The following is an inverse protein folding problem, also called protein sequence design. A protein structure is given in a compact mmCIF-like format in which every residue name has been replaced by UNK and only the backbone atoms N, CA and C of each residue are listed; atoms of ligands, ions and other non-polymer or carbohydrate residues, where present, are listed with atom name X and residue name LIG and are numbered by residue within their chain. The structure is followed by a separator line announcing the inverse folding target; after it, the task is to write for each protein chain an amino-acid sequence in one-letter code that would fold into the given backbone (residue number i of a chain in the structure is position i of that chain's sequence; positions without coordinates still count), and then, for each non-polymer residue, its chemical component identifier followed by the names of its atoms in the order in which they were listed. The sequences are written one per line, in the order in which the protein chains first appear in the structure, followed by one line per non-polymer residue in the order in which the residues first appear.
data_IF_312092312099
#
_entry.id   IF_312092312099
#
_cell.length_a   1.000
_cell.length_b   1.000
_cell.length_c   1.000
_cell.angle_alpha   90.00
_cell.angle_beta   90.00
_cell.angle_gamma   90.00
#
_symmetry.space_group_name_H-M   'P 1'
#
loop_
_entity.id
_entity.type
_entity.pdbx_description
1 polymer ?
#
# COMPACT_ATOMS: atom_id res chain seq x y z
N UNK A 1 -1.85 -15.83 -16.43
CA UNK A 1 -3.02 -17.54 -16.13
C UNK A 1 -3.45 -17.55 -14.55
N UNK A 2 -2.82 -17.33 -13.71
CA UNK A 2 -2.85 -17.51 -12.49
C UNK A 2 -3.85 -16.51 -11.62
N UNK A 3 -3.84 -15.41 -12.07
CA UNK A 3 -4.88 -14.32 -11.90
C UNK A 3 -6.28 -14.50 -12.25
N UNK A 4 -6.53 -15.22 -13.82
CA UNK A 4 -7.77 -15.33 -14.05
C UNK A 4 -8.16 -16.34 -13.39
N UNK A 5 -7.75 -17.45 -12.87
CA UNK A 5 -8.20 -18.59 -12.22
C UNK A 5 -8.31 -18.55 -10.90
N UNK A 6 -7.67 -17.64 -10.00
CA UNK A 6 -8.06 -17.05 -9.14
C UNK A 6 -9.61 -15.77 -9.20
N UNK A 7 -9.58 -15.19 -9.65
CA UNK A 7 -10.47 -14.40 -10.31
C UNK A 7 -11.93 -15.19 -10.37
N UNK A 8 -11.65 -16.24 -10.78
CA UNK A 8 -12.58 -17.06 -11.42
C UNK A 8 -13.32 -18.25 -10.22
N UNK A 9 -12.00 -18.49 -9.32
CA UNK A 9 -12.44 -19.44 -8.09
C UNK A 9 -12.95 -18.47 -6.72
N UNK A 10 -12.99 -17.29 -6.96
CA UNK A 10 -13.39 -16.00 -6.25
C UNK A 10 -14.61 -15.97 -6.36
N UNK A 11 -15.11 -15.63 -7.53
CA UNK A 11 -16.61 -15.33 -8.10
C UNK A 11 -17.16 -16.83 -7.88
N UNK A 12 -16.75 -17.65 -7.48
CA UNK A 12 -17.80 -18.74 -7.46
C UNK A 12 -18.30 -19.10 -5.96
N UNK A 13 -16.99 -18.46 -5.04
CA UNK A 13 -17.19 -18.79 -3.23
C UNK A 13 -18.74 -17.75 -2.86
N UNK A 14 -19.21 -18.03 -1.99
CA UNK A 14 -19.90 -17.24 -0.99
C UNK A 14 -19.43 -15.96 -0.32
N UNK A 15 -20.07 -15.22 -0.21
CA UNK A 15 -19.24 -13.67 0.48
C UNK A 15 -18.90 -14.36 1.74
N UNK A 16 -19.42 -15.37 2.36
CA UNK A 16 -19.13 -15.94 3.56
C UNK A 16 -18.15 -17.17 3.66
N UNK A 17 -18.09 -17.37 2.67
CA UNK A 17 -16.73 -18.36 2.57
C UNK A 17 -15.37 -17.90 2.21
N UNK A 18 -15.41 -16.35 1.64
CA UNK A 18 -14.06 -15.46 1.17
C UNK A 18 -13.01 -15.51 2.23
N UNK A 19 -13.74 -15.09 3.28
CA UNK A 19 -12.81 -14.89 4.78
C UNK A 19 -12.05 -15.96 4.62
N UNK A 20 -12.31 -17.42 4.81
CA UNK A 20 -11.99 -18.83 5.07
C UNK A 20 -10.73 -19.04 3.76
N UNK A 21 -11.35 -18.55 2.58
CA UNK A 21 -10.49 -18.95 1.26
C UNK A 21 -8.99 -18.13 1.75
N UNK A 22 -9.30 -17.03 1.90
CA UNK A 22 -8.06 -15.73 1.53
C UNK A 22 -7.54 -15.70 3.04
N UNK A 23 -7.67 -16.72 3.95
CA UNK A 23 -6.95 -16.75 5.55
C UNK A 23 -5.30 -16.89 5.31
N UNK A 24 -5.48 -18.23 4.65
CA UNK A 24 -4.07 -18.71 4.12
C UNK A 24 -2.98 -18.04 3.60
N UNK A 25 -3.52 -17.30 2.35
CA UNK A 25 -3.15 -16.24 1.80
C UNK A 25 -2.72 -14.92 2.12
N UNK A 26 -3.55 -14.47 3.47
CA UNK A 26 -3.38 -13.25 4.36
C UNK A 26 -2.98 -14.17 5.66
N UNK A 27 -1.91 -15.18 5.91
CA UNK A 27 -1.65 -15.78 7.15
C UNK A 27 -0.54 -14.79 7.25
N UNK A 28 -0.58 -14.87 8.76
CA UNK A 28 0.67 -13.79 9.18
C UNK A 28 1.97 -13.69 8.85
N UNK A 29 2.39 -15.18 8.69
CA UNK A 29 3.58 -15.95 8.47
C UNK A 29 3.77 -15.44 6.74
N UNK A 30 3.16 -16.05 5.66
CA UNK A 30 3.44 -15.40 4.49
C UNK A 30 3.97 -14.04 4.28
N UNK A 31 2.13 -13.60 4.81
CA UNK A 31 3.22 -11.92 5.03
C UNK A 31 4.46 -11.45 5.28
N UNK A 32 4.80 -12.02 6.32
CA UNK A 32 5.96 -11.48 7.31
C UNK A 32 7.15 -11.80 6.13
N UNK A 33 6.97 -13.74 5.84
CA UNK A 33 8.32 -14.48 4.79
C UNK A 33 8.55 -13.11 3.46
N UNK A 34 7.26 -12.63 2.88
CA UNK A 34 7.30 -12.27 1.37
C UNK A 34 7.68 -10.57 1.86
N UNK A 35 7.56 -9.95 3.18
CA UNK A 35 8.13 -8.59 3.63
C UNK A 35 9.33 -8.79 3.86
N UNK A 36 9.87 -9.85 4.83
CA UNK A 36 11.49 -9.86 4.78
C UNK A 36 12.27 -10.26 3.65
N UNK A 37 11.71 -10.76 2.52
CA UNK A 37 12.20 -11.26 1.10
C UNK A 37 12.16 -9.89 0.54
N UNK A 38 11.71 -8.89 0.63
CA UNK A 38 11.57 -7.70 -0.08
C UNK A 38 12.53 -7.04 0.44
N UNK A 39 12.30 -6.69 1.39
CA UNK A 39 13.40 -5.87 2.49
C UNK A 39 14.73 -6.11 2.32
N UNK A 40 14.79 -7.46 2.29
CA UNK A 40 16.51 -8.54 2.28
C UNK A 40 16.98 -8.06 0.10
N UNK A 41 16.12 -8.14 -0.28
CA UNK A 41 16.16 -7.55 -2.22
C UNK A 41 16.27 -6.38 -2.07
N UNK A 42 15.54 -5.30 -1.25
CA UNK A 42 15.93 -3.66 -1.41
C UNK A 42 17.22 -3.27 -0.51
N UNK A 43 17.50 -3.96 0.27
CA UNK A 43 18.94 -3.48 1.07
C UNK A 43 20.08 -3.86 -0.16
N UNK A 44 20.01 -5.66 -0.34
CA UNK A 44 21.38 -5.55 -1.27
C UNK A 44 20.95 -4.79 -2.34
N UNK A 45 19.58 -4.60 -3.45
CA UNK A 45 20.12 -3.82 -4.22
C UNK A 45 20.33 -2.57 -4.60
N UNK A 46 19.87 -1.27 -3.23
CA UNK A 46 20.44 -0.57 -3.23
C UNK A 46 20.90 0.11 -1.80
N UNK A 47 21.56 -0.51 -0.88
CA UNK A 47 22.37 -0.05 0.35
C UNK A 47 23.34 -0.52 -0.08
N UNK A 48 23.66 -2.10 -0.38
CA UNK A 48 24.81 -2.55 -0.34
C UNK A 48 26.01 -1.61 -1.84
N UNK A 49 24.84 -1.46 -2.42
CA UNK A 49 25.64 -1.33 -4.23
C UNK A 49 25.65 0.60 -3.84
N UNK A 50 25.28 0.78 -2.40
CA UNK A 50 25.98 2.29 -2.49
C UNK A 50 24.90 3.55 -2.90
N UNK A 51 24.17 2.98 -3.55
CA UNK A 51 22.63 3.67 -4.15
C UNK A 51 22.51 5.08 -3.29
N UNK A 52 22.19 5.85 -4.36
CA UNK A 52 21.40 7.29 -3.64
C UNK A 52 19.60 7.24 -3.90
N UNK A 53 19.45 6.08 -4.70
CA UNK A 53 18.03 5.75 -4.49
C UNK A 53 17.04 5.81 -2.98
N UNK A 54 17.74 4.76 -1.80
CA UNK A 54 17.13 5.31 -0.21
C UNK A 54 17.31 6.45 0.38
N UNK A 55 17.86 7.84 -0.36
CA UNK A 55 17.31 8.94 0.32
C UNK A 55 16.34 9.53 -1.02
N UNK A 56 16.44 9.29 -2.50
CA UNK A 56 15.33 10.01 -2.83
C UNK A 56 13.70 9.56 -2.61
N UNK A 57 14.17 7.47 -1.96
CA UNK A 57 12.59 7.42 -1.48
C UNK A 57 11.63 7.70 -0.41
N UNK A 58 12.62 8.37 0.15
CA UNK A 58 12.40 9.17 1.61
C UNK A 58 12.37 10.30 1.51
N UNK A 59 12.78 11.18 0.71
CA UNK A 59 12.38 12.72 0.21
C UNK A 59 11.13 12.27 -0.73
N UNK A 60 11.10 11.89 -1.64
CA UNK A 60 9.64 11.77 -2.36
C UNK A 60 8.34 10.92 -1.58
N UNK A 61 8.91 9.85 -0.79
CA UNK A 61 7.63 9.16 0.12
C UNK A 61 7.38 10.46 0.99
N UNK A 62 8.28 11.11 1.37
CA UNK A 62 7.80 11.93 2.60
C UNK A 62 7.10 12.95 2.31
N UNK A 63 7.39 13.67 0.74
CA UNK A 63 6.54 14.71 0.40
C UNK A 63 5.47 14.24 -0.06
N UNK A 64 4.94 13.04 -0.72
CA UNK A 64 3.61 12.67 -1.07
C UNK A 64 2.50 12.09 0.05
N UNK A 65 3.58 11.28 1.25
CA UNK A 65 2.74 11.23 2.56
C UNK A 65 2.26 12.40 3.56
N UNK A 66 2.98 13.70 3.57
CA UNK A 66 3.14 15.08 4.03
C UNK A 66 1.59 15.06 2.95
N UNK A 67 1.66 15.67 1.97
CA UNK A 67 0.55 15.78 0.62
C UNK A 67 -0.74 15.21 1.26
N UNK A 68 -1.04 13.39 1.78
CA UNK A 68 -2.03 12.90 2.01
C UNK A 68 -2.31 13.53 3.07
N UNK A 69 -1.46 13.57 4.70
CA UNK A 69 -2.13 13.67 5.69
C UNK A 69 -1.92 15.85 5.66
N UNK A 70 -2.17 16.26 4.54
CA UNK A 70 -2.24 17.93 4.53
C UNK A 70 -3.87 18.17 3.61
N UNK A 71 -3.86 17.11 3.28
CA UNK A 71 -5.37 16.83 2.21
C UNK A 71 -6.83 17.43 2.99
N UNK A 72 -6.87 16.43 4.33
CA UNK A 72 -7.90 16.74 4.81
C UNK A 72 -8.45 18.44 5.52
N UNK A 73 -6.74 18.62 5.72
CA UNK A 73 -7.08 19.91 6.43
C UNK A 73 -7.54 21.24 5.32
N UNK A 74 -6.73 20.80 4.42
CA UNK A 74 -6.91 21.70 3.00
C UNK A 74 -8.83 21.43 2.35
N UNK A 75 -9.11 20.31 2.85
CA UNK A 75 -10.69 20.06 2.66
C UNK A 75 -11.37 20.76 2.78
N UNK A 76 -11.01 21.08 4.46
CA UNK A 76 -11.68 21.62 5.72
C UNK A 76 -11.60 23.12 5.07
N UNK A 77 -10.62 23.50 4.74
CA UNK A 77 -10.24 24.87 4.43
C UNK A 77 -11.21 25.76 3.25
N UNK A 78 -11.41 25.19 2.49
CA UNK A 78 -11.85 25.00 1.24
C UNK A 78 -13.48 24.87 1.38
N UNK A 79 -14.09 24.09 1.83
CA UNK A 79 -15.46 24.36 2.71
C UNK A 79 -15.90 25.29 3.30
N UNK A 80 -14.72 25.66 4.35
CA UNK A 80 -15.26 27.08 5.27
C UNK A 80 -15.25 28.59 4.18
N UNK A 81 -14.41 28.34 3.38
CA UNK A 81 -14.14 29.35 2.23
C UNK A 81 -15.53 29.54 1.51
N UNK A 82 -16.21 28.37 0.85
CA UNK A 82 -17.17 28.09 0.35
C UNK A 82 -18.83 28.48 0.91
N UNK A 83 -18.19 27.90 2.25
CA UNK A 83 -19.87 28.87 3.12
C UNK A 83 -19.41 30.14 3.40
N UNK A 84 -18.69 30.67 3.55
CA UNK A 84 -18.35 32.25 4.06
C UNK A 84 -18.45 33.27 2.68
N UNK A 85 -19.02 32.61 1.74
CA UNK A 85 -18.91 33.57 0.47
C UNK A 85 -20.60 33.32 0.05
N UNK A 86 -21.23 33.85 1.13
CA UNK A 86 -22.58 33.78 0.95
C UNK A 86 -22.98 35.58 1.92
#
# INVERSE_FOLDING_TARGET
MALRAFYNEMKGLKVKEVPSYLKPYFSVKYMKQSFNRAVDNYIEKYIETNSVQPLYHVCFGGMALSYLIALPEERRHLEHQKAGHH
#
